data_IF_046019049256
#
_entry.id   IF_046019049256
#
_cell.length_a   1.000
_cell.length_b   1.000
_cell.length_c   1.000
_cell.angle_alpha   90.00
_cell.angle_beta   90.00
_cell.angle_gamma   90.00
#
_symmetry.space_group_name_H-M   'P 1'
#
loop_
_entity.id
_entity.type
_entity.pdbx_description
1 polymer ?
#
# COMPACT_ATOMS: atom_id res chain seq x y z
N UNK A 1 53.25 39.17 -8.86
CA UNK A 1 52.76 38.89 -9.96
C UNK A 1 51.54 38.29 -10.39
N UNK A 2 51.04 39.67 -10.44
CA UNK A 2 50.31 39.79 -10.81
C UNK A 2 48.67 39.69 -11.86
N UNK A 3 47.33 39.96 -11.39
CA UNK A 3 45.91 39.64 -12.28
C UNK A 3 45.99 39.90 -13.37
N UNK A 4 45.39 38.78 -13.78
CA UNK A 4 44.49 39.68 -14.88
C UNK A 4 42.95 38.67 -15.44
N UNK A 5 41.82 39.51 -14.98
CA UNK A 5 40.91 39.49 -15.66
C UNK A 5 40.41 39.48 -16.76
N UNK A 6 39.16 38.69 -17.76
CA UNK A 6 38.79 39.48 -18.89
C UNK A 6 37.27 39.08 -18.73
N UNK A 7 36.16 39.97 -18.75
CA UNK A 7 35.16 39.95 -18.93
C UNK A 7 34.84 40.73 -20.27
N UNK A 8 33.95 39.95 -21.17
CA UNK A 8 33.61 41.41 -22.37
C UNK A 8 32.49 41.18 -22.19
N UNK A 9 31.13 42.14 -21.97
CA UNK A 9 30.04 42.19 -22.76
C UNK A 9 29.96 42.33 -24.10
N UNK A 10 28.56 41.49 -24.63
CA UNK A 10 26.85 42.51 -24.92
C UNK A 10 27.07 42.93 -26.70
N UNK A 11 26.26 42.39 -27.21
CA UNK A 11 25.83 43.26 -28.25
C UNK A 11 24.18 43.06 -28.04
N UNK A 12 23.31 43.77 -27.94
CA UNK A 12 21.89 43.73 -28.16
C UNK A 12 21.05 44.13 -29.84
N UNK A 13 20.32 43.44 -30.09
CA UNK A 13 19.41 43.12 -31.58
C UNK A 13 17.86 43.57 -31.22
N UNK A 14 17.52 44.68 -30.93
CA UNK A 14 15.91 44.78 -30.43
C UNK A 14 15.24 45.68 -31.89
N UNK A 15 14.32 44.95 -32.73
CA UNK A 15 13.10 45.93 -33.16
C UNK A 15 12.27 44.44 -33.74
N UNK A 16 10.98 44.54 -34.16
CA UNK A 16 9.70 44.82 -33.57
C UNK A 16 8.59 45.10 -34.65
N UNK A 17 7.26 44.37 -33.90
CA UNK A 17 5.89 44.74 -34.52
C UNK A 17 5.39 44.04 -35.68
N UNK A 18 4.54 43.02 -35.44
CA UNK A 18 3.20 43.61 -35.84
C UNK A 18 2.32 42.46 -36.57
N UNK A 19 1.25 41.52 -35.79
CA UNK A 19 -0.53 42.82 -35.25
C UNK A 19 -0.95 41.56 -34.44
N UNK A 20 -1.68 41.81 -34.00
CA UNK A 20 -2.68 40.97 -33.31
C UNK A 20 -3.99 41.30 -33.42
N UNK A 21 -5.15 41.05 -33.12
CA UNK A 21 -5.65 39.71 -32.89
C UNK A 21 -7.25 39.73 -33.78
N UNK A 22 -7.57 38.32 -33.86
CA UNK A 22 -8.89 37.60 -34.22
C UNK A 22 -9.06 36.54 -33.13
N UNK A 23 -10.42 36.94 -32.31
CA UNK A 23 -11.41 35.71 -31.60
C UNK A 23 -12.18 35.32 -32.32
N UNK A 24 -12.76 34.26 -32.20
CA UNK A 24 -13.79 33.75 -32.27
C UNK A 24 -14.71 33.13 -31.32
N UNK A 25 -15.61 34.12 -30.49
CA UNK A 25 -16.78 33.72 -29.95
C UNK A 25 -17.85 32.42 -30.19
N UNK A 26 -17.10 31.48 -29.35
CA UNK A 26 -17.93 30.41 -29.36
C UNK A 26 -19.26 30.25 -28.25
N UNK A 27 -20.23 30.27 -28.99
CA UNK A 27 -22.04 30.13 -28.79
C UNK A 27 -21.91 29.57 -27.52
N UNK A 28 -22.78 29.68 -26.86
CA UNK A 28 -23.51 29.06 -25.37
C UNK A 28 -25.03 28.37 -26.03
N UNK A 29 -24.63 26.78 -25.82
CA UNK A 29 -26.04 26.05 -26.24
C UNK A 29 -25.96 25.44 -24.83
N UNK A 30 -26.98 25.19 -24.51
CA UNK A 30 -27.52 24.94 -23.07
C UNK A 30 -27.70 23.27 -23.26
N UNK A 31 -27.36 22.19 -22.77
CA UNK A 31 -27.96 20.98 -22.55
C UNK A 31 -29.20 20.76 -22.08
N UNK A 32 -30.47 20.41 -23.07
CA UNK A 32 -31.82 19.67 -22.92
C UNK A 32 -31.74 18.84 -21.60
N UNK A 33 -32.96 19.00 -21.04
CA UNK A 33 -33.22 18.19 -20.19
C UNK A 33 -33.97 16.68 -20.88
N UNK A 34 -33.28 15.29 -20.18
CA UNK A 34 -34.05 14.21 -20.36
C UNK A 34 -33.31 13.50 -19.61
N UNK A 35 -34.23 12.41 -19.19
CA UNK A 35 -35.41 12.29 -18.31
C UNK A 35 -34.55 11.69 -16.80
N UNK A 36 -35.15 11.98 -15.88
CA UNK A 36 -34.75 10.59 -14.34
C UNK A 36 -35.35 9.35 -14.84
N UNK A 37 -34.21 8.45 -14.42
CA UNK A 37 -33.98 7.00 -14.65
C UNK A 37 -34.44 7.03 -12.78
N UNK A 38 -35.85 6.40 -12.88
CA UNK A 38 -35.93 6.09 -11.61
C UNK A 38 -34.99 4.95 -10.99
N UNK A 39 -34.57 5.18 -10.06
CA UNK A 39 -34.26 4.08 -8.87
C UNK A 39 -34.89 2.85 -8.60
N UNK A 40 -34.66 2.12 -9.09
CA UNK A 40 -35.37 0.63 -8.91
C UNK A 40 -34.99 0.38 -7.51
N UNK A 41 -35.48 0.59 -6.50
CA UNK A 41 -35.39 -0.68 -5.02
C UNK A 41 -34.66 -2.46 -5.50
N UNK A 42 -33.73 -2.02 -4.37
CA UNK A 42 -32.79 -3.00 -4.24
C UNK A 42 -33.64 -3.94 -3.27
N UNK A 43 -33.81 -5.50 -3.85
CA UNK A 43 -34.95 -6.05 -2.95
C UNK A 43 -33.76 -6.45 -1.84
N UNK A 44 -34.76 -7.06 -0.60
CA UNK A 44 -34.07 -7.18 0.92
C UNK A 44 -33.54 -8.05 0.38
N UNK A 45 -32.17 -7.72 0.96
CA UNK A 45 -31.04 -9.58 1.20
C UNK A 45 -31.51 -9.95 2.01
N UNK A 46 -31.25 -11.41 1.52
CA UNK A 46 -31.60 -12.64 2.27
C UNK A 46 -30.67 -12.77 3.40
N UNK A 47 -30.93 -13.10 4.71
CA UNK A 47 -29.73 -13.36 5.39
C UNK A 47 -29.49 -14.91 5.19
N UNK A 48 -28.55 -15.02 4.98
CA UNK A 48 -27.47 -16.45 4.10
C UNK A 48 -26.93 -16.81 5.69
N UNK A 49 -27.50 -18.14 5.60
CA UNK A 49 -27.39 -18.91 7.14
C UNK A 49 -25.62 -19.62 6.93
N UNK A 50 -25.11 -18.98 8.25
CA UNK A 50 -23.83 -19.41 8.32
C UNK A 50 -23.79 -20.84 7.41
N UNK A 51 -22.47 -20.90 6.89
CA UNK A 51 -22.05 -22.23 6.57
C UNK A 51 -21.61 -23.42 7.71
N UNK A 52 -22.20 -24.35 7.47
CA UNK A 52 -21.99 -25.66 8.28
C UNK A 52 -20.62 -26.12 8.50
N UNK A 53 -19.32 -25.99 9.33
CA UNK A 53 -18.13 -26.15 9.53
C UNK A 53 -18.47 -28.15 8.95
N UNK A 54 -17.68 -27.91 7.75
CA UNK A 54 -17.29 -29.42 7.55
C UNK A 54 -16.02 -29.41 7.53
N UNK A 55 -15.87 -30.57 8.09
CA UNK A 55 -14.53 -31.09 8.98
C UNK A 55 -13.47 -31.02 8.22
N UNK A 56 -12.30 -30.16 7.94
CA UNK A 56 -11.47 -30.19 7.29
C UNK A 56 -10.46 -31.20 7.85
N UNK A 57 -10.76 -32.61 7.17
CA UNK A 57 -9.63 -33.53 7.20
C UNK A 57 -7.99 -33.32 7.40
N UNK A 58 -7.61 -33.80 8.75
CA UNK A 58 -6.80 -33.37 8.94
C UNK A 58 -5.44 -33.80 7.88
N UNK A 59 -4.01 -33.15 7.65
CA UNK A 59 -3.07 -33.66 6.90
C UNK A 59 -2.57 -35.36 6.97
N UNK A 60 -2.06 -36.06 5.99
CA UNK A 60 -2.23 -37.44 6.36
C UNK A 60 -0.19 -37.27 6.79
N UNK A 61 -0.41 -37.99 7.89
CA UNK A 61 1.01 -37.93 8.79
C UNK A 61 1.84 -38.41 7.99
N UNK A 62 3.09 -38.38 7.85
CA UNK A 62 4.12 -38.22 7.64
C UNK A 62 4.67 -39.42 7.78
N UNK A 63 5.96 -40.25 7.06
CA UNK A 63 6.12 -41.66 7.27
C UNK A 63 7.07 -41.50 8.98
N UNK A 64 6.20 -42.39 9.80
CA UNK A 64 7.39 -42.60 11.39
C UNK A 64 8.61 -43.20 11.27
N UNK A 65 9.31 -42.42 11.02
CA UNK A 65 10.66 -43.62 11.14
C UNK A 65 10.67 -43.95 12.77
N UNK A 66 11.58 -45.21 13.11
CA UNK A 66 11.34 -45.31 14.82
C UNK A 66 11.83 -43.54 15.64
N UNK A 67 11.07 -43.60 16.30
CA UNK A 67 11.33 -42.17 17.37
C UNK A 67 12.87 -42.39 18.13
N UNK A 68 13.56 -41.29 17.55
CA UNK A 68 14.78 -41.15 18.29
C UNK A 68 13.79 -40.32 19.61
N UNK A 69 14.63 -40.59 20.61
CA UNK A 69 14.14 -39.82 22.00
C UNK A 69 14.16 -38.43 21.84
N UNK A 70 12.84 -38.06 22.02
CA UNK A 70 12.53 -36.42 21.17
C UNK A 70 12.78 -36.00 22.29
N UNK A 71 13.82 -34.44 21.64
CA UNK A 71 15.05 -33.62 22.64
C UNK A 71 13.67 -32.67 21.88
N UNK A 72 12.83 -31.81 22.83
CA UNK A 72 12.26 -30.29 22.37
C UNK A 72 13.29 -29.42 22.73
N UNK A 73 13.30 -28.28 22.23
CA UNK A 73 13.89 -27.21 22.28
C UNK A 73 12.89 -26.11 22.87
N UNK A 74 13.44 -25.35 23.74
CA UNK A 74 12.62 -24.40 24.52
C UNK A 74 13.29 -23.17 23.89
N UNK A 75 12.89 -22.00 23.86
CA UNK A 75 13.36 -20.51 23.99
C UNK A 75 12.27 -19.81 25.59
N UNK A 76 12.97 -19.41 25.99
CA UNK A 76 12.05 -18.66 27.18
C UNK A 76 12.59 -17.35 27.05
N UNK A 77 11.52 -15.97 27.62
CA UNK A 77 12.29 -14.77 27.62
C UNK A 77 12.63 -14.73 29.58
N UNK A 78 13.25 -13.83 29.85
CA UNK A 78 13.75 -13.89 31.03
C UNK A 78 12.40 -13.15 31.95
N UNK A 79 12.03 -12.52 31.55
CA UNK A 79 10.85 -11.30 31.76
C UNK A 79 10.01 -10.86 30.54
N UNK A 80 9.15 -9.93 30.35
CA UNK A 80 8.22 -9.99 29.28
C UNK A 80 8.56 -8.04 28.70
N UNK A 81 10.28 -7.42 29.98
CA UNK A 81 9.86 -6.15 29.57
C UNK A 81 11.68 -6.00 28.49
N UNK A 82 11.84 -7.16 27.75
CA UNK A 82 12.59 -6.92 26.21
C UNK A 82 11.84 -6.34 25.19
N UNK A 83 10.93 -5.66 25.49
CA UNK A 83 10.05 -4.50 24.47
C UNK A 83 10.64 -3.13 24.53
N UNK A 84 9.55 -2.39 24.44
CA UNK A 84 9.65 -1.23 24.54
C UNK A 84 8.03 -1.14 25.77
N UNK A 85 8.23 0.54 26.50
CA UNK A 85 7.17 0.84 26.92
C UNK A 85 6.14 0.44 26.48
N UNK A 86 5.69 1.33 25.07
CA UNK A 86 4.58 0.87 24.52
C UNK A 86 4.37 -0.19 23.54
N UNK A 87 5.25 -1.06 23.39
CA UNK A 87 5.48 -2.31 23.00
C UNK A 87 6.02 -3.64 23.73
N UNK A 88 5.46 -3.92 25.07
CA UNK A 88 6.39 -5.17 25.95
C UNK A 88 6.37 -6.19 25.15
N UNK A 89 7.79 -7.10 25.77
CA UNK A 89 7.25 -8.38 24.98
C UNK A 89 6.53 -9.25 25.18
N UNK A 90 6.20 -9.90 23.62
CA UNK A 90 4.94 -10.56 23.49
C UNK A 90 5.07 -12.24 23.96
N UNK A 91 6.23 -12.79 23.49
CA UNK A 91 6.28 -14.00 24.20
C UNK A 91 7.13 -14.28 25.53
N UNK A 92 6.46 -15.37 26.73
CA UNK A 92 7.24 -15.76 27.47
C UNK A 92 7.91 -16.66 26.97
N UNK A 93 7.59 -17.61 26.43
CA UNK A 93 7.89 -18.51 25.92
C UNK A 93 7.51 -19.24 24.62
N UNK A 94 8.43 -20.30 23.85
CA UNK A 94 8.44 -21.37 23.00
C UNK A 94 8.91 -22.22 23.48
N UNK A 95 8.06 -23.83 23.08
CA UNK A 95 8.61 -24.82 23.46
C UNK A 95 7.90 -25.93 22.80
N UNK A 96 8.59 -27.03 22.09
CA UNK A 96 8.43 -28.29 21.53
C UNK A 96 8.10 -29.00 22.33
N UNK A 97 7.25 -29.23 23.27
CA UNK A 97 6.41 -30.59 23.87
C UNK A 97 6.49 -31.73 23.44
N UNK A 98 6.78 -32.37 22.22
CA UNK A 98 6.53 -33.39 21.43
C UNK A 98 7.15 -32.99 20.00
N UNK A 99 7.23 -34.17 19.50
CA UNK A 99 7.38 -33.74 17.99
C UNK A 99 6.64 -32.81 16.83
N UNK A 100 5.22 -33.03 17.35
CA UNK A 100 4.44 -32.83 16.46
C UNK A 100 3.68 -31.38 17.39
N UNK A 101 4.20 -30.91 18.39
CA UNK A 101 3.51 -29.91 19.44
C UNK A 101 4.17 -29.09 19.63
N UNK A 102 3.82 -27.68 19.52
CA UNK A 102 4.69 -26.62 19.53
C UNK A 102 3.78 -25.58 21.14
N UNK A 103 4.38 -24.78 21.98
CA UNK A 103 3.92 -24.39 22.82
C UNK A 103 4.14 -23.11 22.66
N UNK A 104 3.30 -21.95 22.74
CA UNK A 104 3.39 -20.45 22.77
C UNK A 104 2.58 -19.83 24.21
N UNK A 105 3.44 -19.86 24.84
CA UNK A 105 3.30 -19.05 26.03
C UNK A 105 3.16 -17.26 26.04
N UNK A 106 2.23 -16.70 25.74
CA UNK A 106 2.42 -15.04 25.59
C UNK A 106 2.68 -14.27 27.32
N UNK A 107 3.19 -13.03 27.30
CA UNK A 107 3.20 -12.14 28.23
C UNK A 107 2.23 -11.61 28.47
N UNK A 108 1.05 -11.45 27.72
CA UNK A 108 0.01 -11.13 27.77
C UNK A 108 -1.21 -11.32 27.16
N UNK A 109 -2.20 -11.66 27.36
CA UNK A 109 -3.50 -11.94 26.70
C UNK A 109 -3.39 -11.09 25.22
N UNK A 110 -3.43 -11.16 24.09
CA UNK A 110 -3.80 -11.33 22.50
C UNK A 110 -4.64 -11.70 21.54
N UNK A 111 -5.82 -11.17 21.77
CA UNK A 111 -7.30 -11.84 20.79
C UNK A 111 -5.97 -12.13 18.98
N UNK A 112 -5.51 -11.28 18.97
CA UNK A 112 -5.20 -10.94 17.25
C UNK A 112 -4.20 -11.73 17.03
N UNK A 113 -3.66 -12.77 18.02
CA UNK A 113 -2.18 -13.51 18.51
C UNK A 113 -2.03 -14.79 16.96
N UNK A 114 -3.77 -15.49 16.16
CA UNK A 114 -3.73 -16.25 15.45
C UNK A 114 -3.23 -15.72 14.19
N UNK A 115 -3.91 -14.32 14.20
CA UNK A 115 -3.53 -13.42 12.67
C UNK A 115 -1.84 -13.44 12.43
N UNK A 116 -1.34 -12.20 13.67
CA UNK A 116 -0.02 -12.75 13.56
C UNK A 116 0.76 -13.87 13.59
N UNK A 117 0.88 -15.19 13.85
CA UNK A 117 1.23 -15.79 13.84
C UNK A 117 1.21 -16.72 12.17
N UNK A 118 0.12 -15.81 11.74
CA UNK A 118 0.07 -16.31 10.34
C UNK A 118 0.38 -15.45 9.31
N UNK A 119 1.22 -14.33 9.56
CA UNK A 119 1.93 -13.42 9.22
C UNK A 119 3.24 -13.92 8.21
N UNK A 120 3.73 -13.16 7.46
CA UNK A 120 4.74 -14.24 6.62
C UNK A 120 5.81 -13.71 7.45
N UNK A 121 6.13 -13.01 8.26
CA UNK A 121 7.56 -13.49 9.11
C UNK A 121 7.54 -14.27 9.86
N UNK A 122 6.31 -14.80 10.13
CA UNK A 122 6.74 -16.52 11.06
C UNK A 122 6.81 -17.57 9.90
N UNK A 123 7.74 -17.42 8.26
CA UNK A 123 7.51 -18.82 7.41
C UNK A 123 8.79 -19.38 8.55
N UNK A 124 8.42 -20.87 8.23
CA UNK A 124 9.29 -21.74 8.91
C UNK A 124 10.05 -22.28 8.09
N UNK A 125 10.98 -22.62 8.55
CA UNK A 125 12.87 -22.81 7.66
C UNK A 125 13.33 -24.15 9.04
N UNK A 126 14.14 -24.52 8.13
CA UNK A 126 14.48 -26.14 8.83
C UNK A 126 15.88 -25.73 10.02
N UNK A 127 15.45 -26.25 10.81
CA UNK A 127 16.69 -25.29 12.29
C UNK A 127 18.25 -25.59 12.01
N UNK A 128 18.37 -26.15 10.81
CA UNK A 128 20.36 -26.32 10.05
C UNK A 128 20.24 -24.89 9.92
N UNK A 129 19.42 -24.72 8.93
CA UNK A 129 19.51 -23.29 7.88
C UNK A 129 19.52 -22.32 8.68
N UNK A 130 18.60 -22.40 10.04
CA UNK A 130 18.47 -21.16 10.88
C UNK A 130 19.82 -21.06 11.63
N UNK A 131 20.50 -22.18 12.52
CA UNK A 131 21.92 -22.14 12.61
C UNK A 131 23.11 -22.65 11.60
N UNK A 132 22.45 -22.68 10.72
CA UNK A 132 23.93 -22.19 9.68
C UNK A 132 24.24 -20.95 9.68
N UNK A 133 23.41 -20.09 9.04
CA UNK A 133 22.54 -18.33 9.09
C UNK A 133 22.74 -18.09 9.98
N UNK A 134 22.92 -18.49 11.69
CA UNK A 134 23.08 -17.79 12.51
C UNK A 134 21.27 -16.08 12.67
N UNK A 135 20.34 -16.81 11.90
CA UNK A 135 18.97 -15.91 12.08
C UNK A 135 19.65 -14.67 11.00
N UNK A 136 20.56 -14.42 10.24
CA UNK A 136 21.03 -13.49 9.30
C UNK A 136 19.70 -13.37 8.44
N UNK A 137 18.78 -12.06 8.27
CA UNK A 137 17.71 -12.19 7.58
C UNK A 137 18.75 -12.38 5.29
N UNK A 138 19.79 -11.71 5.63
CA UNK A 138 20.11 -11.45 4.28
C UNK A 138 20.52 -12.44 3.53
N UNK A 139 21.60 -13.29 4.31
CA UNK A 139 21.43 -14.62 3.71
C UNK A 139 20.27 -15.56 4.03
N UNK A 140 20.02 -15.73 4.70
CA UNK A 140 18.38 -16.71 4.48
C UNK A 140 17.76 -16.47 4.06
N UNK A 141 17.32 -15.09 2.93
CA UNK A 141 16.82 -14.49 1.83
C UNK A 141 17.62 -14.71 0.64
N UNK A 142 18.79 -15.09 0.34
CA UNK A 142 19.47 -15.60 -0.44
C UNK A 142 19.93 -16.71 -1.20
N UNK A 143 18.78 -17.99 -0.03
CA UNK A 143 18.98 -19.39 -0.38
C UNK A 143 17.88 -19.64 0.52
N UNK A 144 16.31 -19.02 0.15
CA UNK A 144 15.47 -19.24 0.91
C UNK A 144 15.07 -21.44 1.19
N UNK A 145 14.78 -21.58 2.42
CA UNK A 145 14.26 -22.99 2.41
C UNK A 145 13.00 -23.39 3.00
N UNK A 146 12.21 -23.00 2.81
CA UNK A 146 10.76 -22.88 3.06
C UNK A 146 10.44 -24.54 2.75
N UNK A 147 8.67 -24.65 3.84
CA UNK A 147 8.36 -25.53 3.14
C UNK A 147 7.00 -25.72 2.20
N UNK A 148 7.39 -24.53 1.28
CA UNK A 148 5.73 -24.13 0.20
C UNK A 148 5.92 -24.63 -1.10
N UNK A 149 4.73 -24.92 -1.56
CA UNK A 149 5.06 -24.90 -3.38
C UNK A 149 5.99 -24.93 -4.32
N UNK A 150 6.67 -24.02 -3.80
CA UNK A 150 7.93 -23.86 -4.81
C UNK A 150 8.88 -23.13 -4.46
N UNK A 151 10.24 -24.18 -4.64
CA UNK A 151 11.78 -23.65 -4.18
C UNK A 151 12.38 -22.12 -5.41
N UNK A 152 13.07 -21.57 -4.33
CA UNK A 152 13.84 -20.58 -5.68
C UNK A 152 15.00 -21.68 -6.72
N UNK A 153 14.85 -21.29 -7.59
CA UNK A 153 16.01 -22.02 -8.61
C UNK A 153 16.41 -20.89 -8.96
N UNK A 154 16.09 -19.58 -9.35
CA UNK A 154 17.22 -18.55 -9.37
C UNK A 154 16.52 -16.87 -9.18
N UNK A 155 17.78 -16.25 -8.16
CA UNK A 155 17.48 -14.49 -8.27
C UNK A 155 18.19 -13.70 -9.39
N UNK A 156 17.84 -13.29 -10.49
CA UNK A 156 19.24 -12.56 -11.26
C UNK A 156 18.62 -10.95 -10.23
N UNK A 157 19.11 -10.38 -9.72
CA UNK A 157 19.01 -8.74 -9.01
C UNK A 157 18.77 -7.83 -10.10
N UNK A 158 17.31 -7.22 -9.95
CA UNK A 158 16.53 -6.13 -10.47
C UNK A 158 15.89 -6.92 -11.69
N UNK A 159 15.80 -7.89 -12.07
CA UNK A 159 15.49 -8.47 -13.52
C UNK A 159 14.14 -9.54 -13.03
N UNK A 160 14.51 -10.71 -12.30
CA UNK A 160 13.65 -11.64 -12.16
C UNK A 160 13.90 -12.82 -11.10
N UNK A 161 12.90 -13.26 -10.47
CA UNK A 161 13.00 -14.79 -9.52
C UNK A 161 12.44 -15.65 -10.72
N UNK A 162 12.72 -16.58 -10.79
CA UNK A 162 12.67 -18.33 -10.93
C UNK A 162 12.85 -19.39 -10.02
N UNK A 163 10.99 -19.90 -10.39
CA UNK A 163 10.97 -20.41 -8.77
C UNK A 163 10.65 -21.99 -9.77
N UNK A 164 10.40 -22.82 -9.25
CA UNK A 164 10.71 -24.34 -9.60
C UNK A 164 9.20 -25.28 -8.54
N UNK A 165 8.53 -25.68 -9.30
CA UNK A 165 7.39 -26.47 -8.23
C UNK A 165 8.36 -27.58 -7.17
N UNK A 166 8.38 -27.36 -5.93
CA UNK A 166 8.06 -28.40 -5.28
C UNK A 166 7.86 -29.34 -5.13
N UNK A 167 8.79 -31.01 -5.38
CA UNK A 167 8.26 -32.19 -5.95
C UNK A 167 7.77 -32.89 -4.16
N UNK A 168 8.37 -32.08 -3.19
CA UNK A 168 8.40 -32.76 -1.98
C UNK A 168 7.10 -31.97 -0.99
N UNK A 169 6.34 -30.96 -1.65
CA UNK A 169 5.51 -30.08 -1.14
C UNK A 169 4.03 -31.28 -0.73
N UNK A 170 3.90 -31.14 0.71
CA UNK A 170 2.91 -31.66 1.30
C UNK A 170 1.24 -31.73 0.99
N UNK A 171 0.66 -30.36 0.36
CA UNK A 171 -0.05 -30.04 -0.51
C UNK A 171 -0.37 -30.96 -1.76
N UNK A 172 -1.32 -30.33 -2.45
CA UNK A 172 -1.13 -30.48 -3.76
C UNK A 172 -0.76 -29.97 -4.81
N UNK A 173 -0.22 -30.70 -5.50
CA UNK A 173 1.03 -30.64 -6.55
C UNK A 173 0.58 -29.37 -7.16
N UNK A 174 1.85 -27.97 -7.49
CA UNK A 174 1.38 -26.95 -7.97
C UNK A 174 0.86 -27.00 -9.80
N UNK A 175 0.10 -26.77 -10.11
CA UNK A 175 -0.43 -26.60 -11.63
C UNK A 175 0.63 -26.14 -13.06
N UNK A 176 1.92 -25.19 -12.21
CA UNK A 176 2.49 -24.52 -13.19
C UNK A 176 4.64 -25.26 -12.27
N UNK A 177 4.87 -25.79 -13.52
CA UNK A 177 5.94 -26.20 -12.80
C UNK A 177 7.42 -25.04 -12.71
N UNK A 178 6.64 -24.69 -12.86
CA UNK A 178 7.74 -23.00 -13.20
C UNK A 178 7.30 -21.91 -12.91
N UNK A 179 7.60 -20.92 -12.53
CA UNK A 179 6.37 -19.48 -11.71
C UNK A 179 7.87 -18.26 -12.03
N UNK A 180 7.84 -17.54 -13.32
CA UNK A 180 9.11 -16.38 -13.41
C UNK A 180 7.87 -14.77 -12.69
N UNK A 181 8.73 -14.54 -11.68
CA UNK A 181 8.46 -13.24 -11.33
C UNK A 181 9.35 -12.38 -11.92
N UNK A 182 8.94 -11.31 -12.59
CA UNK A 182 10.16 -10.37 -13.57
C UNK A 182 9.82 -8.73 -13.51
N UNK A 183 10.42 -8.11 -13.58
CA UNK A 183 10.26 -6.62 -13.15
C UNK A 183 10.54 -5.91 -14.48
N UNK A 184 9.18 -4.89 -14.42
CA UNK A 184 8.78 -4.25 -15.64
C UNK A 184 8.08 -2.54 -14.93
N UNK A 185 9.11 -1.53 -15.06
CA UNK A 185 8.95 -0.63 -14.81
C UNK A 185 7.41 0.23 -15.21
N UNK A 186 7.45 0.43 -16.27
CA UNK A 186 6.18 0.95 -16.97
C UNK A 186 5.29 -0.35 -16.70
N UNK A 187 4.30 0.80 -16.66
CA UNK A 187 2.80 -0.29 -16.81
C UNK A 187 2.58 -0.85 -17.74
N UNK A 188 2.29 -0.18 -19.52
CA UNK A 188 1.70 -0.14 -19.96
C UNK A 188 2.63 -1.15 -21.07
N UNK A 189 3.97 -1.18 -21.02
CA UNK A 189 4.39 -2.02 -21.29
C UNK A 189 4.60 -3.71 -20.48
N UNK A 190 3.95 -3.87 -19.52
CA UNK A 190 3.12 -4.99 -18.38
C UNK A 190 1.87 -5.31 -19.49
N UNK A 191 1.25 -4.24 -19.49
CA UNK A 191 -0.21 -4.38 -20.13
C UNK A 191 0.21 -4.85 -21.78
N UNK A 192 1.10 -4.70 -22.13
CA UNK A 192 1.73 -5.16 -23.57
C UNK A 192 1.59 -6.51 -23.23
N UNK A 193 2.95 -7.15 -22.70
CA UNK A 193 3.12 -8.23 -22.39
C UNK A 193 2.66 -8.88 -22.76
N UNK A 194 1.24 -8.89 -21.41
CA UNK A 194 0.22 -10.02 -21.07
C UNK A 194 -0.66 -10.08 -22.65
N UNK A 195 -0.92 -8.88 -23.07
CA UNK A 195 -1.98 -8.90 -24.55
C UNK A 195 -1.18 -10.12 -25.84
N UNK A 196 0.77 -9.76 -25.81
CA UNK A 196 0.60 -10.78 -26.53
C UNK A 196 1.48 -12.01 -25.89
N UNK A 197 1.02 -12.42 -24.36
CA UNK A 197 0.47 -13.66 -24.55
C UNK A 197 2.21 -14.17 -23.45
N UNK A 198 3.14 -13.01 -23.48
CA UNK A 198 4.36 -13.12 -23.28
C UNK A 198 4.65 -13.01 -21.42
N UNK A 199 3.22 -12.76 -20.78
CA UNK A 199 3.17 -12.62 -19.36
C UNK A 199 1.79 -13.19 -19.23
N UNK A 200 1.76 -13.81 -18.72
CA UNK A 200 0.17 -14.71 -17.64
C UNK A 200 -0.52 -13.77 -16.93
N UNK A 201 -0.04 -13.12 -16.16
CA UNK A 201 -0.32 -12.19 -15.41
C UNK A 201 0.62 -11.02 -15.11
N UNK A 202 -0.20 -9.92 -14.71
CA UNK A 202 0.25 -8.94 -14.12
C UNK A 202 -0.15 -8.07 -13.30
N UNK A 203 1.06 -7.50 -12.29
CA UNK A 203 0.70 -6.43 -11.40
C UNK A 203 0.32 -5.00 -11.31
N UNK A 204 -0.32 -4.48 -10.26
CA UNK A 204 -0.61 -3.13 -10.22
C UNK A 204 -0.53 -2.32 -12.20
N UNK A 205 -2.39 -2.76 -12.55
CA UNK A 205 -2.37 -2.45 -14.00
C UNK A 205 -2.59 -0.58 -13.76
N UNK A 206 -1.94 0.17 -14.65
CA UNK A 206 -2.71 1.29 -14.49
C UNK A 206 -3.69 1.85 -14.65
N UNK A 207 -4.45 2.79 -13.71
CA UNK A 207 -6.07 3.65 -14.18
C UNK A 207 -6.40 3.25 -15.02
N UNK A 208 -5.66 4.44 -15.82
CA UNK A 208 -6.31 4.31 -17.57
C UNK A 208 -6.58 3.28 -17.62
N UNK A 209 -5.92 1.80 -18.01
CA UNK A 209 -5.92 0.95 -18.88
C UNK A 209 -6.32 0.07 -18.41
N UNK A 210 -7.49 0.30 -16.91
CA UNK A 210 -8.68 -0.81 -16.61
C UNK A 210 -9.85 -0.65 -17.76
N UNK A 211 -10.12 0.15 -18.10
CA UNK A 211 -11.09 -0.32 -19.34
C UNK A 211 -10.94 -1.02 -20.58
N UNK A 212 -9.31 -1.00 -20.81
CA UNK A 212 -9.09 -1.53 -22.04
C UNK A 212 -8.84 -3.01 -21.45
N UNK A 213 -8.33 -3.45 -20.07
CA UNK A 213 -8.26 -4.71 -20.10
C UNK A 213 -9.90 -5.86 -19.76
N UNK A 214 -10.90 -4.54 -19.14
CA UNK A 214 -12.00 -4.73 -18.74
C UNK A 214 -12.65 -4.72 -20.38
N UNK A 215 -12.55 -4.74 -21.60
CA UNK A 215 -13.02 -4.82 -22.76
C UNK A 215 -12.71 -5.81 -23.96
N UNK A 216 -11.34 -6.50 -23.07
CA UNK A 216 -10.61 -7.59 -23.81
C UNK A 216 -11.25 -8.54 -23.28
N UNK A 217 -12.06 -9.29 -24.17
CA UNK A 217 -12.23 -10.94 -23.70
C UNK A 217 -11.22 -11.81 -23.40
N UNK A 218 -10.36 -11.93 -23.71
CA UNK A 218 -9.30 -13.10 -23.51
C UNK A 218 -8.71 -12.40 -21.77
N UNK A 219 -8.92 -11.26 -21.41
CA UNK A 219 -8.71 -10.73 -20.06
C UNK A 219 -9.46 -10.42 -18.59
N UNK A 220 -8.83 -10.87 -17.56
CA UNK A 220 -9.41 -10.64 -16.48
C UNK A 220 -8.74 -9.85 -15.10
N UNK A 221 -9.72 -9.13 -14.91
CA UNK A 221 -9.19 -8.08 -13.70
C UNK A 221 -9.26 -8.82 -12.25
N UNK A 222 -8.85 -9.66 -11.66
CA UNK A 222 -8.97 -9.75 -10.34
C UNK A 222 -8.78 -8.87 -8.77
N UNK A 223 -9.86 -8.33 -8.84
CA UNK A 223 -9.88 -7.19 -7.44
C UNK A 223 -8.99 -7.35 -6.81
N UNK A 224 -8.68 -6.73 -5.43
CA UNK A 224 -7.49 -7.72 -4.45
C UNK A 224 -8.83 -6.27 -3.41
N UNK A 225 -8.84 -6.79 -2.41
CA UNK A 225 -9.67 -5.85 -1.26
C UNK A 225 -8.29 -4.77 -0.66
N UNK A 226 -8.66 -3.97 -0.63
CA UNK A 226 -7.89 -3.13 0.03
C UNK A 226 -7.40 -3.15 1.31
N UNK A 227 -5.92 -3.49 2.00
CA UNK A 227 -5.41 -3.88 3.30
C UNK A 227 -4.24 -2.34 3.59
N UNK A 228 -4.86 -1.14 2.69
CA UNK A 228 -3.98 0.25 3.07
C UNK A 228 -4.59 0.86 2.70
N UNK A 229 -4.28 1.74 3.50
CA UNK A 229 -5.15 3.38 3.35
C UNK A 229 -3.53 4.67 3.29
N UNK A 230 -3.75 5.75 2.46
CA UNK A 230 -2.92 7.10 1.95
C UNK A 230 -3.45 7.74 2.88
N UNK A 231 -2.65 8.47 3.31
CA UNK A 231 -2.63 9.65 4.32
C UNK A 231 -1.85 10.27 4.92
N UNK A 232 -2.14 11.82 4.53
CA UNK A 232 -0.94 13.05 4.93
C UNK A 232 -0.38 12.94 6.61
N UNK A 233 0.51 12.32 6.82
CA UNK A 233 1.50 12.30 8.36
C UNK A 233 1.27 14.35 8.76
N UNK A 234 1.22 14.72 10.11
CA UNK A 234 1.07 15.78 10.59
C UNK A 234 2.01 15.20 11.75
N UNK A 235 3.55 16.18 12.10
CA UNK A 235 3.78 15.83 13.13
C UNK A 235 3.39 16.69 14.40
N UNK A 236 2.43 16.14 15.14
CA UNK A 236 1.74 16.89 16.20
C UNK A 236 2.69 17.45 17.47
N UNK A 237 4.13 16.99 17.66
CA UNK A 237 4.86 17.72 18.23
C UNK A 237 5.85 18.78 17.96
N UNK A 238 5.88 19.46 16.65
CA UNK A 238 6.49 19.85 15.58
C UNK A 238 5.48 21.43 15.40
N UNK A 239 6.00 22.31 15.81
CA UNK A 239 4.67 23.93 14.76
C UNK A 239 4.97 23.85 13.80
N UNK A 240 3.79 24.31 13.36
CA UNK A 240 2.36 24.64 13.71
C UNK A 240 1.06 23.11 14.54
N UNK A 241 1.91 21.92 14.06
CA UNK A 241 0.75 21.37 14.01
C UNK A 241 0.53 19.94 15.63
N UNK A 242 1.07 20.99 16.56
CA UNK A 242 1.03 20.78 17.92
C UNK A 242 -0.47 21.68 17.75
N UNK A 243 -0.33 22.31 17.30
CA UNK A 243 -1.67 22.82 17.24
C UNK A 243 -2.91 22.01 16.67
N UNK A 244 -4.09 21.46 17.29
CA UNK A 244 -5.10 20.62 16.46
C UNK A 244 -5.59 21.23 15.92
N UNK A 245 -6.39 22.94 16.01
CA UNK A 245 -7.11 23.65 14.67
C UNK A 245 -6.50 23.85 13.79
N UNK A 246 -4.93 23.52 13.59
CA UNK A 246 -3.97 23.85 12.16
C UNK A 246 -4.47 22.25 11.85
N UNK A 247 -5.02 20.91 12.14
CA UNK A 247 -4.70 20.13 11.71
C UNK A 247 -5.86 19.76 10.95
N UNK A 248 -6.99 20.23 12.03
CA UNK A 248 -8.68 20.22 11.51
C UNK A 248 -8.57 21.02 10.00
N UNK A 249 -7.87 22.31 10.44
CA UNK A 249 -7.92 23.16 8.98
C UNK A 249 -7.17 22.63 7.69
N UNK A 250 -6.30 21.47 7.76
CA UNK A 250 -5.92 20.92 6.75
C UNK A 250 -6.10 19.78 6.05
N UNK A 251 -6.95 19.16 7.46
CA UNK A 251 -8.22 18.17 6.88
C UNK A 251 -9.23 18.61 6.39
N UNK A 252 -9.88 19.77 6.52
CA UNK A 252 -11.02 20.24 5.36
C UNK A 252 -10.63 21.43 4.04
N UNK A 253 -9.03 21.49 4.01
CA UNK A 253 -8.96 22.55 2.85
C UNK A 253 -8.28 21.11 2.16
N UNK A 254 -8.22 19.61 1.99
CA UNK A 254 -8.15 18.90 0.83
C UNK A 254 -9.01 18.27 1.02
N UNK A 255 -9.73 18.29 -0.54
CA UNK A 255 -10.65 17.71 -1.41
C UNK A 255 -10.11 16.33 -1.87
N UNK A 256 -10.42 15.30 -0.96
CA UNK A 256 -10.03 13.81 -0.75
C UNK A 256 -10.74 13.46 -1.59
N UNK A 257 -11.89 13.79 -2.38
CA UNK A 257 -12.69 12.75 -3.67
C UNK A 257 -12.18 13.11 -4.75
N UNK A 258 -12.04 14.54 -4.89
CA UNK A 258 -11.47 15.18 -6.17
C UNK A 258 -10.02 14.31 -6.17
N UNK A 259 -9.02 14.25 -5.29
CA UNK A 259 -7.80 13.29 -5.67
C UNK A 259 -8.46 11.87 -5.81
N UNK A 260 -9.23 10.78 -5.16
CA UNK A 260 -9.49 10.08 -5.54
C UNK A 260 -10.16 9.11 -6.85
N UNK A 261 -10.91 10.65 -7.57
CA UNK A 261 -12.07 10.52 -8.42
C UNK A 261 -11.25 10.41 -9.55
N UNK A 262 -9.59 11.45 -9.83
CA UNK A 262 -8.94 12.45 -10.80
C UNK A 262 -7.71 10.99 -10.86
N UNK A 263 -6.98 10.61 -9.62
CA UNK A 263 -5.30 9.82 -9.58
C UNK A 263 -5.88 8.22 -9.24
N UNK A 264 -6.75 7.54 -9.08
CA UNK A 264 -7.49 6.34 -8.33
C UNK A 264 -8.30 5.39 -9.46
N UNK A 265 -7.65 4.19 -9.52
CA UNK A 265 -8.53 3.03 -9.84
C UNK A 265 -9.80 3.37 -9.80
N UNK A 266 -11.07 3.04 -10.91
CA UNK A 266 -12.63 2.53 -10.74
C UNK A 266 -12.64 1.72 -9.04
N UNK A 267 -13.91 1.78 -8.25
CA UNK A 267 -13.62 1.37 -6.87
C UNK A 267 -12.72 2.00 -5.85
N UNK A 268 -12.24 2.96 -6.28
CA UNK A 268 -11.21 3.15 -5.02
C UNK A 268 -12.39 3.87 -4.24
N UNK A 269 -11.66 4.24 -3.14
CA UNK A 269 -12.98 4.73 -1.47
C UNK A 269 -12.13 5.89 -1.33
N UNK A 270 -13.13 7.11 -0.91
CA UNK A 270 -12.19 7.88 0.26
C UNK A 270 -12.55 7.52 1.69
N UNK A 271 -11.44 7.27 1.97
CA UNK A 271 -10.73 6.53 3.65
C UNK A 271 -11.50 7.18 4.62
N UNK A 272 -12.50 7.27 5.24
CA UNK A 272 -13.43 7.88 6.44
C UNK A 272 -12.40 7.96 7.83
N UNK A 273 -11.72 6.98 7.84
CA UNK A 273 -10.94 6.47 9.10
C UNK A 273 -9.93 5.44 8.70
N UNK A 274 -8.39 5.35 9.43
CA UNK A 274 -7.56 4.95 9.23
C UNK A 274 -7.53 3.79 8.69
N UNK A 275 -8.07 2.84 9.95
CA UNK A 275 -7.94 1.41 8.92
C UNK A 275 -9.19 1.17 8.10
N UNK A 276 -8.69 0.48 7.22
CA UNK A 276 -9.18 -0.03 5.53
C UNK A 276 -10.36 -0.91 6.25
N UNK A 277 -11.34 -0.76 5.10
CA UNK A 277 -12.84 -2.12 5.30
C UNK A 277 -12.30 -3.18 5.31
N UNK A 278 -11.09 -3.89 4.43
CA UNK A 278 -10.71 -5.35 4.64
C UNK A 278 -10.21 -5.40 5.62
N UNK A 279 -10.00 -4.96 7.13
CA UNK A 279 -8.99 -5.40 8.47
C UNK A 279 -10.43 -5.41 9.20
N UNK A 280 -10.62 -6.92 9.44
CA UNK A 280 -11.96 -6.76 10.88
C UNK A 280 -10.83 -7.57 12.13
N UNK A 281 -11.68 -6.75 12.86
CA UNK A 281 -12.11 -6.02 13.57
C UNK A 281 -11.01 -4.72 13.38
N UNK A 282 -11.61 -3.89 13.33
CA UNK A 282 -10.90 -2.54 13.15
C UNK A 282 -11.59 -0.98 12.24
N UNK A 283 -12.12 -1.54 11.36
CA UNK A 283 -13.08 -0.59 10.75
C UNK A 283 -14.34 0.00 11.57
N UNK A 284 -14.74 1.20 11.33
CA UNK A 284 -16.26 1.01 12.28
C UNK A 284 -17.24 1.79 11.56
N UNK A 285 -18.37 1.36 11.43
CA UNK A 285 -19.61 1.19 10.43
C UNK A 285 -19.97 3.35 10.80
N UNK A 286 -20.08 4.08 10.00
CA UNK A 286 -20.84 5.27 10.46
C UNK A 286 -19.44 6.46 10.75
N UNK A 287 -18.36 5.92 10.55
CA UNK A 287 -17.24 7.15 10.93
C UNK A 287 -17.68 8.14 9.71
N UNK A 288 -17.34 9.38 9.82
CA UNK A 288 -16.87 10.61 9.40
C UNK A 288 -15.71 11.67 9.06
N UNK A 289 -15.52 11.36 8.63
CA UNK A 289 -14.22 12.45 8.42
C UNK A 289 -14.46 13.96 8.25
N UNK A 290 -13.76 15.30 8.11
CA UNK A 290 -13.74 16.37 7.43
C UNK A 290 -14.42 16.53 6.21
N UNK A 291 -15.49 17.08 5.91
CA UNK A 291 -15.96 17.52 4.96
C UNK A 291 -15.02 18.56 4.20
N UNK A 292 -15.01 18.70 2.95
CA UNK A 292 -14.13 19.74 2.25
C UNK A 292 -14.76 20.94 2.19
N UNK A 293 -14.03 21.80 3.13
CA UNK A 293 -14.05 23.45 3.19
C UNK A 293 -12.96 24.31 3.54
N UNK A 294 -12.58 24.85 2.14
CA UNK A 294 -11.29 25.43 2.16
C UNK A 294 -11.71 27.11 2.72
N UNK A 295 -13.14 27.35 2.97
CA UNK A 295 -13.57 28.96 3.13
C UNK A 295 -13.45 28.71 5.18
N UNK A 296 -13.91 27.70 5.93
CA UNK A 296 -13.30 27.74 7.30
C UNK A 296 -12.44 27.18 7.50
N UNK A 297 -11.19 26.18 6.41
CA UNK A 297 -10.31 25.96 7.29
C UNK A 297 -9.52 27.34 7.16
N UNK A 298 -9.49 28.21 6.09
CA UNK A 298 -8.79 29.56 5.94
C UNK A 298 -9.30 30.50 7.33
N UNK A 299 -10.87 30.02 7.47
CA UNK A 299 -11.41 30.72 8.90
C UNK A 299 -10.27 30.13 10.24
N UNK A 300 -10.52 29.24 9.95
CA UNK A 300 -9.90 28.40 11.55
C UNK A 300 -8.27 28.44 11.92
N UNK A 301 -7.81 28.45 10.57
CA UNK A 301 -6.02 28.98 10.67
C UNK A 301 -6.07 30.52 10.97
N UNK A 302 -6.89 31.26 10.43
CA UNK A 302 -7.13 32.47 11.17
C UNK A 302 -6.98 32.95 12.65
N UNK A 303 -8.29 32.07 12.94
CA UNK A 303 -8.39 31.97 14.54
C UNK A 303 -7.21 31.39 15.49
N UNK A 304 -6.68 30.54 14.53
CA UNK A 304 -5.23 29.46 15.12
C UNK A 304 -3.91 30.32 15.66
N UNK A 305 -4.00 31.80 14.62
CA UNK A 305 -2.78 32.80 14.66
C UNK A 305 -2.09 32.98 13.60
N UNK A 306 -2.82 32.16 12.61
CA UNK A 306 -2.23 31.95 10.94
C UNK A 306 -3.03 32.56 10.15
N UNK A 307 -3.27 33.83 10.29
CA UNK A 307 -4.46 34.66 9.23
C UNK A 307 -3.60 34.58 7.63
N UNK A 308 -2.22 34.72 8.00
CA UNK A 308 -1.51 34.70 6.46
C UNK A 308 -1.15 33.51 6.23
N UNK A 309 -1.24 32.28 7.06
CA UNK A 309 -0.54 30.93 6.82
C UNK A 309 0.44 30.92 6.94
N UNK A 310 1.64 29.73 6.20
CA UNK A 310 2.40 29.42 6.75
C UNK A 310 3.44 28.36 6.15
N UNK A 311 4.75 28.62 6.20
CA UNK A 311 5.62 27.68 4.76
C UNK A 311 5.59 26.08 5.81
N UNK A 312 5.52 24.63 5.14
CA UNK A 312 5.64 23.63 5.14
C UNK A 312 6.37 22.78 4.19
N UNK A 313 6.67 21.87 4.55
CA UNK A 313 7.57 20.77 3.70
C UNK A 313 6.83 19.44 3.84
N UNK A 314 6.09 18.99 2.57
CA UNK A 314 5.46 17.74 2.44
C UNK A 314 6.71 16.76 2.03
N UNK A 315 7.19 16.06 2.39
CA UNK A 315 8.08 14.82 1.91
C UNK A 315 6.50 13.57 1.97
N UNK A 316 7.04 13.13 0.04
CA UNK A 316 6.81 12.11 -0.10
C UNK A 316 7.76 11.05 -0.66
N UNK A 317 7.47 9.73 -0.93
CA UNK A 317 8.68 8.87 -1.83
C UNK A 317 7.97 9.12 -3.37
N UNK A 318 9.08 9.14 -4.15
CA UNK A 318 8.39 9.00 -5.33
C UNK A 318 8.60 7.84 -5.99
N UNK A 319 7.72 6.93 -6.06
CA UNK A 319 7.90 5.26 -6.18
C UNK A 319 5.93 4.89 -6.06
N UNK A 320 5.77 4.10 -7.19
CA UNK A 320 4.36 3.86 -7.89
C UNK A 320 4.20 2.48 -6.31
N UNK A 321 3.06 2.83 -6.04
CA UNK A 321 2.16 1.87 -4.76
C UNK A 321 0.74 1.69 -5.56
N UNK A 322 0.09 0.65 -5.20
CA UNK A 322 -1.28 0.14 -5.88
C UNK A 322 -2.33 1.30 -4.90
N UNK A 323 -1.88 1.66 -3.47
CA UNK A 323 -2.50 2.39 -2.99
C UNK A 323 -2.04 3.95 -3.50
N UNK A 324 -0.61 4.44 -3.86
CA UNK A 324 -0.96 5.62 -4.44
C UNK A 324 -0.48 5.28 -5.83
N UNK A 325 -0.71 5.37 -6.92
CA UNK A 325 -0.18 5.20 -8.31
C UNK A 325 0.22 6.46 -8.88
N UNK A 326 -0.18 7.52 -8.18
CA UNK A 326 0.39 8.70 -9.50
C UNK A 326 1.06 10.08 -8.03
N UNK A 327 2.22 9.18 -7.20
CA UNK A 327 2.55 10.36 -6.16
C UNK A 327 2.96 11.75 -6.49
N UNK A 328 3.79 11.92 -7.53
CA UNK A 328 4.17 13.95 -7.74
C UNK A 328 2.90 13.86 -7.82
N UNK A 329 1.87 13.51 -9.13
CA UNK A 329 0.56 14.39 -9.19
C UNK A 329 -0.03 14.64 -8.17
N UNK A 330 -0.35 13.39 -7.56
CA UNK A 330 -0.94 13.49 -5.74
C UNK A 330 -0.53 14.82 -4.89
N UNK A 331 0.68 15.12 -4.69
CA UNK A 331 1.57 15.60 -3.84
C UNK A 331 0.95 17.36 -4.88
N UNK A 332 1.24 17.59 -6.00
CA UNK A 332 1.27 18.79 -6.42
C UNK A 332 -0.33 18.67 -6.22
N UNK A 333 -0.97 18.15 -6.62
CA UNK A 333 -2.91 19.03 -6.00
C UNK A 333 -2.89 19.01 -4.74
N UNK A 334 -2.20 18.25 -3.90
CA UNK A 334 -2.49 18.49 -2.18
C UNK A 334 -1.91 20.08 -2.31
N UNK A 335 -0.68 19.95 -2.60
CA UNK A 335 0.30 21.47 -3.28
C UNK A 335 -0.73 22.63 -2.97
N UNK A 336 -1.33 22.57 -4.48
CA UNK A 336 -2.16 23.75 -4.99
C UNK A 336 -3.81 23.95 -4.15
N UNK A 337 -4.38 22.96 -3.52
CA UNK A 337 -5.01 22.98 -2.52
C UNK A 337 -4.77 23.44 -1.59
N UNK A 338 -3.81 23.11 -1.14
CA UNK A 338 -3.09 24.00 0.72
C UNK A 338 -2.85 25.40 0.09
N UNK A 339 -2.29 25.81 -0.87
CA UNK A 339 -2.11 27.32 -1.37
C UNK A 339 -3.35 28.10 -1.17
N UNK A 340 -4.78 27.44 -1.64
CA UNK A 340 -5.79 28.21 -1.39
C UNK A 340 -5.79 28.50 -0.23
N UNK A 341 -5.55 28.13 1.04
CA UNK A 341 -5.77 28.50 2.09
C UNK A 341 -4.57 29.07 2.74
N UNK A 342 -3.85 29.52 1.95
CA UNK A 342 -2.36 30.34 2.45
C UNK A 342 -1.24 29.22 3.10
N UNK A 343 -1.27 27.68 2.48
CA UNK A 343 0.17 27.35 3.71
C UNK A 343 0.66 26.79 2.02
N UNK A 344 1.58 27.69 2.51
CA UNK A 344 2.70 26.98 1.31
C UNK A 344 3.44 25.84 1.25
N UNK A 345 3.29 24.60 0.70
CA UNK A 345 3.82 23.65 0.70
C UNK A 345 5.00 23.44 -0.42
N UNK A 346 6.03 23.48 0.05
CA UNK A 346 7.57 23.03 -0.75
C UNK A 346 7.51 21.48 -0.81
N UNK A 347 7.19 20.58 -1.58
CA UNK A 347 7.76 19.63 -1.93
C UNK A 347 8.81 19.02 -1.98
N UNK A 348 9.40 17.74 -1.44
CA UNK A 348 10.71 17.19 -0.94
C UNK A 348 9.80 15.73 -1.47
N UNK A 349 10.72 14.93 -2.15
CA UNK A 349 10.94 13.65 -2.69
C UNK A 349 11.80 12.76 -1.76
#
# INVERSE_FOLDING_TARGET
MLRLKFLLLAVLGLLVACGTPATPSVTTSAPTSAPTVAATSAPPSAATAAPTTAATTAPTAAPTAPAATFKGDKLAAPDCNYGSADNPGEFKSIEATDANTVVMTLCHPDPAFPDKVAFIAFGISSKDFLTKNGGDTQKLSEKPNGTGPYMLQEWVRGDHITFAANPNFWGPAPKAKTVILRWSKEAAQRLLELQSGTADGIDNVAPEDIPTVQKDANLKIYPRDPLTTVYVAMNNKIKPFDNEKVRQAVAMAIDRKRITDQFYAPGSVVAEQFAPPGIKPGNSEGMKWYAYDPAAAKKMLADAGFPNGFDVTLSYRDVVRPYLPSPGKVAQDIQAQLKDVGINVKLQV
#
